data_IF_605515708207
#
_entry.id   IF_605515708207
#
_cell.length_a   1.000
_cell.length_b   1.000
_cell.length_c   1.000
_cell.angle_alpha   90.00
_cell.angle_beta   90.00
_cell.angle_gamma   90.00
#
_symmetry.space_group_name_H-M   'P 1'
#
loop_
_entity.id
_entity.type
_entity.pdbx_description
1 polymer ?
#
# COMPACT_ATOMS: atom_id res chain seq x y z
N UNK A 1 -27.79 7.52 61.63
CA UNK A 1 -26.76 7.48 60.89
C UNK A 1 -25.76 6.23 60.28
N UNK A 2 -26.00 5.28 61.17
CA UNK A 2 -25.05 4.17 61.44
C UNK A 2 -25.47 2.91 60.05
N UNK A 3 -26.93 3.33 59.55
CA UNK A 3 -27.60 2.44 58.34
C UNK A 3 -26.61 3.14 56.83
N UNK A 4 -26.69 3.94 56.93
CA UNK A 4 -25.88 5.20 55.44
C UNK A 4 -24.57 5.03 55.17
N UNK A 5 -23.48 4.33 56.01
CA UNK A 5 -22.19 4.09 55.93
C UNK A 5 -21.81 2.81 55.18
N UNK A 6 -22.89 1.83 55.36
CA UNK A 6 -22.54 0.54 54.90
C UNK A 6 -23.42 0.79 52.93
N UNK A 7 -24.28 2.05 52.67
CA UNK A 7 -24.58 1.92 51.49
C UNK A 7 -23.74 3.05 50.83
N UNK A 8 -23.18 4.00 51.75
CA UNK A 8 -22.12 4.72 50.90
C UNK A 8 -21.28 3.60 50.18
N UNK A 9 -20.52 3.00 51.10
CA UNK A 9 -19.52 1.75 51.09
C UNK A 9 -19.77 1.03 50.09
N UNK A 10 -20.59 0.68 49.32
CA UNK A 10 -21.13 -0.08 48.93
C UNK A 10 -21.40 0.44 47.29
N UNK A 11 -21.79 1.87 47.79
CA UNK A 11 -22.02 2.45 46.33
C UNK A 11 -20.77 2.63 45.47
N UNK A 12 -19.79 3.17 46.81
CA UNK A 12 -18.40 3.66 45.85
C UNK A 12 -17.47 1.83 45.75
N UNK A 13 -17.95 0.47 45.87
CA UNK A 13 -17.08 -0.19 45.48
C UNK A 13 -17.62 -0.75 44.01
N UNK A 14 -19.38 -0.03 43.53
CA UNK A 14 -19.63 -0.48 41.95
C UNK A 14 -18.97 0.83 41.68
N UNK A 15 -18.53 1.72 41.53
CA UNK A 15 -17.95 3.30 40.94
C UNK A 15 -16.75 2.76 40.61
N UNK A 16 -16.07 1.59 40.76
CA UNK A 16 -14.22 1.23 40.56
C UNK A 16 -14.68 0.80 38.66
N UNK A 17 -14.01 1.74 38.38
CA UNK A 17 -14.36 1.00 36.89
C UNK A 17 -13.25 -0.24 36.96
N UNK A 18 -14.53 -1.43 36.31
CA UNK A 18 -13.93 -2.84 36.38
C UNK A 18 -12.64 -2.93 35.44
N UNK A 19 -10.67 -3.21 36.06
CA UNK A 19 -9.84 -3.24 35.10
C UNK A 19 -10.47 -4.33 33.85
N UNK A 20 -10.85 -3.31 32.84
CA UNK A 20 -10.88 -4.49 31.81
C UNK A 20 -9.51 -4.63 31.39
N UNK A 21 -9.05 -5.75 31.80
CA UNK A 21 -7.77 -6.36 30.63
C UNK A 21 -8.19 -6.54 28.86
N UNK A 22 -7.80 -5.26 28.47
CA UNK A 22 -7.45 -5.03 27.29
C UNK A 22 -6.72 -6.10 26.63
N UNK A 23 -7.33 -7.19 26.10
CA UNK A 23 -6.37 -8.47 25.92
C UNK A 23 -5.26 -7.84 24.55
N UNK A 24 -4.51 -7.49 24.36
CA UNK A 24 -3.27 -7.27 23.21
C UNK A 24 -3.95 -8.17 22.19
N UNK A 25 -5.03 -7.36 21.44
CA UNK A 25 -5.53 -8.60 20.24
C UNK A 25 -3.99 -8.97 19.34
N UNK A 26 -4.14 -9.94 19.30
CA UNK A 26 -2.78 -10.53 18.65
C UNK A 26 -2.65 -10.20 17.04
N UNK A 27 -1.72 -10.02 16.72
CA UNK A 27 -1.52 -9.39 14.98
C UNK A 27 -1.98 -11.13 14.13
N UNK A 28 -3.32 -10.15 13.64
CA UNK A 28 -3.70 -11.27 12.43
C UNK A 28 -3.14 -10.81 11.32
N UNK A 29 -2.57 -11.74 10.44
CA UNK A 29 -2.40 -12.14 8.90
C UNK A 29 -3.82 -13.09 8.53
N UNK A 30 -5.00 -12.41 7.90
CA UNK A 30 -5.44 -13.16 7.51
C UNK A 30 -5.24 -13.79 5.63
N UNK A 31 -5.62 -14.93 5.50
CA UNK A 31 -5.62 -15.35 4.21
C UNK A 31 -6.21 -15.06 3.60
N UNK A 32 -7.71 -14.38 3.66
CA UNK A 32 -8.70 -14.32 2.52
C UNK A 32 -8.28 -12.65 2.10
N UNK A 33 -7.95 -11.70 3.19
CA UNK A 33 -7.01 -10.54 2.80
C UNK A 33 -6.08 -10.80 1.72
N UNK A 34 -5.15 -11.41 1.99
CA UNK A 34 -3.78 -11.90 1.38
C UNK A 34 -4.00 -12.44 0.01
N UNK A 35 -5.15 -13.05 -0.27
CA UNK A 35 -5.64 -13.42 -1.49
C UNK A 35 -6.45 -12.52 -2.45
N UNK A 36 -7.09 -11.29 -1.35
CA UNK A 36 -7.54 -10.23 -2.28
C UNK A 36 -6.97 -8.94 -2.21
N UNK A 37 -5.69 -9.33 -1.80
CA UNK A 37 -4.69 -8.28 -1.81
C UNK A 37 -4.07 -8.47 -3.15
N UNK A 38 -3.46 -10.47 -3.32
CA UNK A 38 -3.06 -10.44 -4.71
C UNK A 38 -3.51 -10.59 -5.68
N UNK A 39 -5.03 -10.62 -5.76
CA UNK A 39 -5.95 -10.54 -7.08
C UNK A 39 -6.28 -9.20 -7.08
N UNK A 40 -6.26 -8.36 -6.30
CA UNK A 40 -6.11 -6.50 -6.71
C UNK A 40 -5.32 -6.28 -6.66
N UNK A 41 -3.37 -6.82 -7.06
CA UNK A 41 -2.46 -5.84 -7.44
C UNK A 41 -2.53 -6.61 -8.85
N UNK A 42 -3.16 -8.12 -9.11
CA UNK A 42 -3.12 -8.53 -10.53
C UNK A 42 -4.27 -7.32 -10.70
N UNK A 43 -4.89 -7.06 -10.75
CA UNK A 43 -6.72 -6.15 -11.77
C UNK A 43 -5.47 -4.68 -11.34
N UNK A 44 -4.78 -4.32 -11.09
CA UNK A 44 -4.44 -2.98 -11.11
C UNK A 44 -3.18 -3.06 -11.76
N UNK A 45 -2.34 -4.31 -12.20
CA UNK A 45 -1.22 -4.37 -12.89
C UNK A 45 -2.14 -4.41 -14.56
N UNK A 46 -3.04 -5.36 -14.82
CA UNK A 46 -3.66 -5.55 -15.65
C UNK A 46 -4.05 -4.44 -16.34
N UNK A 47 -4.67 -2.86 -15.63
CA UNK A 47 -5.04 -1.54 -16.12
C UNK A 47 -3.55 -0.99 -16.60
N UNK A 48 -2.53 -1.36 -16.18
CA UNK A 48 -1.22 -0.44 -16.65
C UNK A 48 -0.82 -1.67 -18.19
N UNK A 49 -0.73 -2.69 -17.85
CA UNK A 49 -0.49 -3.80 -18.71
C UNK A 49 -1.76 -5.14 -19.37
N UNK A 50 -2.38 -5.20 -19.82
CA UNK A 50 -1.90 -3.98 -21.47
C UNK A 50 -2.87 -2.80 -21.32
N UNK A 51 -3.68 -2.57 -20.50
CA UNK A 51 -4.85 -1.74 -20.44
C UNK A 51 -4.62 -0.48 -20.80
N UNK A 52 -3.82 0.30 -20.08
CA UNK A 52 -2.96 1.85 -20.36
C UNK A 52 -2.63 1.96 -21.65
N UNK A 53 -1.56 0.25 -22.26
CA UNK A 53 -1.12 0.71 -23.36
C UNK A 53 -2.01 0.81 -24.60
N UNK A 54 -2.65 -0.59 -24.63
CA UNK A 54 -3.57 -0.31 -25.79
C UNK A 54 -4.54 0.87 -25.62
N UNK A 55 -5.16 1.59 -24.65
CA UNK A 55 -5.82 2.73 -24.26
C UNK A 55 -4.91 3.49 -24.91
N UNK A 56 -3.66 4.15 -24.84
CA UNK A 56 -3.41 5.45 -25.60
C UNK A 56 -2.71 5.30 -26.47
N UNK A 57 -2.46 3.79 -27.12
CA UNK A 57 -2.03 2.92 -28.13
C UNK A 57 -3.21 3.03 -29.59
N UNK A 58 -4.50 3.18 -29.05
CA UNK A 58 -5.46 3.48 -29.79
C UNK A 58 -6.05 4.67 -29.93
N UNK A 59 -5.26 5.46 -29.38
CA UNK A 59 -5.83 6.94 -29.64
C UNK A 59 -4.58 7.72 -30.51
N UNK A 60 -3.33 7.41 -30.47
CA UNK A 60 -2.15 7.19 -31.38
C UNK A 60 -2.49 6.94 -32.73
N UNK A 61 -1.61 7.59 -33.97
CA UNK A 61 -1.90 7.35 -35.31
C UNK A 61 -1.17 5.48 -35.12
N UNK A 62 -1.61 4.66 -36.26
CA UNK A 62 -1.28 3.22 -36.67
C UNK A 62 0.39 3.04 -35.88
N UNK A 63 1.03 3.89 -36.83
CA UNK A 63 2.08 4.08 -37.56
C UNK A 63 3.12 3.88 -36.32
N UNK A 64 2.64 5.02 -34.92
CA UNK A 64 2.86 5.27 -33.80
C UNK A 64 2.53 4.04 -32.49
N UNK A 65 1.38 3.63 -32.77
CA UNK A 65 1.04 2.81 -31.64
C UNK A 65 2.07 2.04 -30.98
N UNK A 66 3.05 1.30 -31.81
CA UNK A 66 4.16 0.61 -31.26
C UNK A 66 5.08 1.38 -30.34
N UNK A 67 5.41 2.45 -30.93
CA UNK A 67 5.97 3.35 -30.32
C UNK A 67 5.39 3.83 -28.40
N UNK A 68 3.88 3.81 -28.59
CA UNK A 68 3.32 4.33 -27.60
C UNK A 68 3.14 2.83 -26.70
N UNK A 69 3.54 1.84 -26.72
CA UNK A 69 2.89 0.74 -26.35
C UNK A 69 4.16 0.01 -25.35
N UNK A 70 5.33 0.70 -26.36
CA UNK A 70 7.27 0.27 -25.55
C UNK A 70 7.50 1.27 -24.52
N UNK A 71 6.79 2.93 -24.70
CA UNK A 71 7.02 4.02 -23.51
C UNK A 71 6.41 4.10 -22.01
N UNK A 72 5.19 3.03 -22.70
CA UNK A 72 4.42 2.67 -21.35
C UNK A 72 4.87 1.23 -20.70
N UNK A 73 4.64 0.59 -21.42
CA UNK A 73 5.73 -0.78 -20.87
C UNK A 73 7.05 -0.04 -20.19
N UNK A 74 8.04 0.20 -21.32
CA UNK A 74 9.57 0.87 -20.50
C UNK A 74 9.08 1.68 -19.18
N UNK A 75 8.38 2.63 -19.35
CA UNK A 75 8.28 3.04 -18.08
C UNK A 75 7.50 3.39 -16.90
N UNK A 76 6.74 1.84 -16.87
CA UNK A 76 6.57 0.86 -15.77
C UNK A 76 7.05 0.27 -15.58
N UNK A 77 8.26 0.00 -16.63
CA UNK A 77 9.33 -1.41 -15.59
C UNK A 77 9.89 -0.45 -15.19
N UNK A 78 10.60 0.56 -15.65
CA UNK A 78 11.54 1.89 -14.88
C UNK A 78 11.03 1.86 -13.39
N UNK A 79 9.56 2.43 -13.28
CA UNK A 79 9.05 2.64 -12.25
C UNK A 79 9.14 1.68 -11.19
N UNK A 80 9.13 0.45 -11.56
CA UNK A 80 9.28 -0.61 -10.74
C UNK A 80 10.38 -0.74 -10.43
N UNK A 81 11.78 -0.78 -10.96
CA UNK A 81 12.86 -1.08 -10.83
C UNK A 81 13.44 0.21 -9.44
N UNK A 82 13.16 1.74 -9.81
CA UNK A 82 13.40 2.41 -8.94
C UNK A 82 12.67 2.36 -7.14
N UNK A 83 11.25 1.99 -7.46
CA UNK A 83 10.42 2.05 -6.39
C UNK A 83 10.77 0.59 -5.46
N UNK A 84 11.68 -0.30 -5.95
CA UNK A 84 12.69 -1.19 -4.85
C UNK A 84 13.37 -0.02 -4.61
N UNK A 85 14.28 0.38 -5.91
CA UNK A 85 15.43 1.07 -5.52
C UNK A 85 15.49 2.31 -4.40
N UNK A 86 14.22 3.15 -3.96
CA UNK A 86 14.16 4.04 -2.83
C UNK A 86 12.45 4.40 -2.88
N UNK A 87 11.70 4.39 -4.12
CA UNK A 87 10.43 4.62 -4.05
C UNK A 87 9.42 4.11 -2.78
N UNK A 88 9.88 2.70 -2.44
CA UNK A 88 9.44 2.44 -1.20
C UNK A 88 9.64 2.99 -0.02
N UNK A 89 10.67 3.25 -0.19
CA UNK A 89 11.43 3.89 1.00
C UNK A 89 11.13 5.14 1.58
N UNK A 90 10.88 6.29 0.19
CA UNK A 90 10.45 7.63 0.67
C UNK A 90 8.98 7.69 1.15
N UNK A 91 8.05 7.05 0.60
CA UNK A 91 6.90 6.51 0.63
C UNK A 91 6.29 5.95 2.12
N UNK A 92 6.75 4.84 1.80
CA UNK A 92 6.65 4.11 3.82
C UNK A 92 7.42 3.72 4.07
N UNK A 93 8.63 4.23 4.36
CA UNK A 93 9.84 3.64 4.92
C UNK A 93 10.02 5.16 6.20
N UNK A 94 10.25 4.82 8.02
CA UNK A 94 11.08 5.69 8.86
C UNK A 94 9.37 6.71 9.05
N UNK A 95 9.76 8.07 10.09
CA UNK A 95 8.48 8.29 10.42
C UNK A 95 8.19 9.81 9.57
N UNK A 96 8.72 10.01 8.42
CA UNK A 96 8.65 11.50 8.01
C UNK A 96 6.95 11.55 7.53
N UNK A 97 6.48 12.86 7.36
CA UNK A 97 5.10 12.99 7.22
C UNK A 97 5.03 13.49 5.74
N UNK A 98 6.10 14.05 5.32
CA UNK A 98 5.65 14.23 3.70
C UNK A 98 6.37 13.34 2.93
N UNK A 99 7.69 13.04 3.17
CA UNK A 99 8.75 12.35 2.68
C UNK A 99 9.28 11.19 3.84
N UNK A 100 8.60 10.12 3.60
CA UNK A 100 9.35 9.18 4.92
C UNK A 100 10.63 9.49 5.34
N UNK A 101 11.45 8.16 4.90
CA UNK A 101 13.06 7.86 5.03
C UNK A 101 13.93 6.84 4.00
N UNK A 102 15.23 6.80 3.80
CA UNK A 102 15.85 6.10 3.29
C UNK A 102 16.05 5.10 3.79
N UNK A 103 15.08 4.43 4.81
CA UNK A 103 15.49 3.09 5.67
C UNK A 103 15.73 2.06 5.18
N UNK A 104 14.50 1.66 3.97
CA UNK A 104 14.11 0.51 3.70
C UNK A 104 14.71 0.46 2.29
N UNK A 105 15.55 1.28 1.41
CA UNK A 105 16.50 1.58 0.47
C UNK A 105 17.02 0.25 -0.11
N UNK A 106 16.58 0.11 -1.34
CA UNK A 106 16.71 -1.76 -1.95
C UNK A 106 16.01 -2.53 -0.93
N UNK A 107 14.96 -2.47 -0.35
CA UNK A 107 13.96 -2.93 0.51
C UNK A 107 14.92 -3.46 1.92
N UNK A 108 16.25 -3.04 1.73
CA UNK A 108 16.74 -3.18 3.34
C UNK A 108 15.86 -3.57 4.40
N UNK A 109 16.29 -4.34 5.01
CA UNK A 109 15.45 -4.58 5.90
C UNK A 109 13.98 -5.71 5.50
N UNK A 110 13.47 -5.93 4.69
CA UNK A 110 12.42 -6.57 4.47
C UNK A 110 12.78 -8.03 4.20
N UNK A 111 12.25 -8.74 5.12
CA UNK A 111 11.74 -10.33 4.94
C UNK A 111 10.53 -11.03 4.72
N UNK A 112 10.31 -11.74 4.56
CA UNK A 112 9.20 -12.70 4.39
C UNK A 112 8.01 -12.77 5.67
N UNK A 113 8.93 -12.50 6.82
CA UNK A 113 8.12 -12.07 8.17
C UNK A 113 7.96 -10.76 8.16
N UNK A 114 8.41 -10.03 7.39
CA UNK A 114 7.67 -8.84 7.69
C UNK A 114 6.30 -8.32 7.39
N UNK A 115 5.85 -7.43 8.29
CA UNK A 115 4.33 -6.85 7.91
C UNK A 115 4.15 -5.59 7.89
N UNK A 116 3.12 -5.28 6.73
CA UNK A 116 2.91 -3.82 6.71
C UNK A 116 1.44 -3.57 7.11
N UNK A 117 0.99 -2.85 7.85
CA UNK A 117 0.50 -2.03 8.84
C UNK A 117 -0.92 -1.41 7.36
N UNK A 118 -2.29 -2.39 8.33
CA UNK A 118 -3.19 -1.44 7.24
C UNK A 118 -4.30 -0.89 8.04
N UNK A 119 -5.28 -0.10 7.70
CA UNK A 119 -6.21 0.29 8.35
C UNK A 119 -7.34 -0.02 9.21
N UNK A 120 -6.88 -1.36 9.76
CA UNK A 120 -7.73 -2.13 11.05
C UNK A 120 -6.73 -2.28 11.90
N UNK A 121 -6.94 -2.10 13.53
CA UNK A 121 -5.96 -2.05 14.17
C UNK A 121 -5.49 -3.67 14.54
N UNK A 122 -4.62 -3.89 14.51
CA UNK A 122 -3.72 -5.33 14.54
C UNK A 122 -4.00 -6.70 13.38
N UNK A 123 -4.64 -6.04 12.22
CA UNK A 123 -4.70 -6.58 10.86
C UNK A 123 -3.91 -6.37 9.89
N UNK A 124 -2.74 -7.22 9.70
CA UNK A 124 -1.46 -7.03 8.73
C UNK A 124 -1.11 -7.42 7.86
N UNK A 125 -0.61 -7.00 6.92
CA UNK A 125 -0.37 -7.88 5.69
C UNK A 125 1.03 -8.04 5.51
N UNK A 126 1.67 -9.29 4.95
CA UNK A 126 2.78 -9.88 4.60
C UNK A 126 3.03 -8.03 3.79
N UNK A 127 4.63 -7.45 3.57
CA UNK A 127 5.14 -6.51 3.72
C UNK A 127 5.75 -6.73 2.03
N UNK A 128 5.77 -7.95 1.75
CA UNK A 128 6.43 -7.60 0.05
C UNK A 128 5.16 -7.78 -0.70
N UNK A 129 3.83 -8.32 0.27
CA UNK A 129 2.54 -7.83 -0.91
C UNK A 129 1.79 -6.20 -0.91
N UNK A 130 2.22 -5.95 -0.12
CA UNK A 130 1.70 -4.56 0.42
C UNK A 130 2.78 -3.69 -0.76
N UNK A 131 4.20 -3.50 -0.54
CA UNK A 131 5.10 -3.82 -1.57
C UNK A 131 4.93 -3.49 -3.41
N UNK A 132 4.13 -4.75 -3.51
CA UNK A 132 3.99 -5.18 -4.71
C UNK A 132 2.42 -4.44 -5.67
N UNK A 133 1.63 -4.34 -4.32
CA UNK A 133 0.53 -3.90 -4.68
C UNK A 133 0.68 -1.88 -5.07
N UNK A 134 1.89 -1.79 -3.93
CA UNK A 134 2.08 -0.03 -4.25
C UNK A 134 2.82 -0.12 -5.71
N UNK A 135 3.47 -0.63 -5.63
CA UNK A 135 4.47 -0.31 -7.00
C UNK A 135 3.33 -0.39 -8.43
N UNK A 136 2.55 -1.11 -8.15
CA UNK A 136 1.47 -1.07 -9.09
C UNK A 136 1.05 0.58 -9.45
N UNK A 137 0.45 1.39 -8.30
CA UNK A 137 -0.17 2.19 -8.13
C UNK A 137 0.79 3.28 -8.73
N UNK A 138 1.87 3.43 -8.51
CA UNK A 138 3.32 4.23 -9.02
C UNK A 138 3.73 4.12 -9.76
N UNK A 139 3.97 2.76 -10.72
CA UNK A 139 3.81 2.12 -12.22
C UNK A 139 2.96 3.13 -13.40
N UNK A 140 1.37 2.60 -12.66
CA UNK A 140 0.33 3.13 -13.89
C UNK A 140 0.14 4.83 -13.21
N UNK A 141 0.74 5.56 -12.58
CA UNK A 141 0.84 7.29 -12.35
C UNK A 141 1.70 7.49 -13.28
N UNK A 142 2.82 6.77 -13.14
CA UNK A 142 3.65 7.63 -14.71
C UNK A 142 3.55 7.29 -15.89
N UNK A 143 2.93 5.81 -15.92
CA UNK A 143 3.06 5.33 -17.51
C UNK A 143 1.43 6.30 -18.20
N UNK A 144 0.28 6.96 -16.96
CA UNK A 144 -0.31 8.06 -17.74
C UNK A 144 0.22 9.25 -18.12
N UNK A 145 1.08 9.93 -17.74
CA UNK A 145 1.92 10.79 -18.23
C UNK A 145 2.20 10.53 -19.30
N UNK A 146 2.69 9.42 -20.20
CA UNK A 146 3.10 9.21 -21.41
C UNK A 146 1.82 9.25 -22.16
N UNK A 147 1.37 9.27 -21.83
CA UNK A 147 -0.21 10.05 -22.94
C UNK A 147 -0.54 11.16 -23.02
N UNK A 148 0.18 11.97 -21.95
CA UNK A 148 -0.14 13.58 -22.48
C UNK A 148 0.69 14.18 -23.74
N UNK A 149 1.69 13.23 -23.93
CA UNK A 149 2.63 13.56 -24.51
C UNK A 149 3.17 12.55 -25.78
N UNK A 150 1.86 12.00 -25.87
CA UNK A 150 1.76 10.71 -27.09
C UNK A 150 2.38 11.01 -28.58
N UNK A 151 3.59 10.21 -29.00
CA UNK A 151 3.83 10.59 -30.23
C UNK A 151 4.63 12.27 -30.54
N UNK A 152 5.01 12.70 -29.46
CA UNK A 152 5.38 14.51 -29.36
C UNK A 152 6.88 14.46 -28.49
N UNK A 153 7.50 12.84 -28.05
CA UNK A 153 8.62 12.90 -27.24
C UNK A 153 9.53 11.62 -27.96
N UNK A 154 10.58 11.74 -27.93
CA UNK A 154 11.64 10.74 -28.27
C UNK A 154 11.70 9.57 -27.08
N UNK A 155 12.24 8.48 -27.54
CA UNK A 155 11.91 7.15 -26.82
C UNK A 155 13.24 7.54 -25.98
#
# INVERSE_FOLDING_TARGET
MKKLLPMLLAASAVALPGMAWAQEAAIEVNKGDVAWMMTSTLLVLFMALPGLALFYGGLVRSKNMLSVLMQVMVVFSLISVLWAVYGYSLAFGGEGTIIAGLDKMFLKGVTIDSLADTFTDNVKLPEYLFIAFQCTFAGITCALIVGSFAERIKF
#
